data_IF_371838212630
#
_entry.id   IF_371838212630
#
_cell.length_a   1.000
_cell.length_b   1.000
_cell.length_c   1.000
_cell.angle_alpha   90.00
_cell.angle_beta   90.00
_cell.angle_gamma   90.00
#
_symmetry.space_group_name_H-M   'P 1'
#
loop_
_entity.id
_entity.type
_entity.pdbx_description
1 polymer ?
#
# COMPACT_ATOMS: atom_id res chain seq x y z
N UNK A 1 10.55 -14.81 2.48
CA UNK A 1 9.48 -15.56 2.10
C UNK A 1 8.71 -15.43 1.06
N UNK A 2 7.61 -15.00 1.48
CA UNK A 2 6.39 -14.58 0.55
C UNK A 2 6.96 -13.46 -0.76
N UNK A 3 7.69 -12.53 -0.25
CA UNK A 3 8.47 -11.60 -1.23
C UNK A 3 9.27 -12.55 -2.30
N UNK A 4 9.80 -13.51 -2.02
CA UNK A 4 10.35 -14.56 -2.47
C UNK A 4 9.68 -15.42 -3.87
N UNK A 5 8.66 -15.60 -3.24
CA UNK A 5 7.78 -16.37 -3.91
C UNK A 5 7.01 -15.46 -5.22
N UNK A 6 6.71 -14.55 -4.89
CA UNK A 6 6.12 -13.68 -5.93
C UNK A 6 6.98 -13.19 -6.81
N UNK A 7 8.49 -12.73 -6.76
CA UNK A 7 9.39 -12.63 -7.38
C UNK A 7 9.66 -14.25 -9.15
N UNK A 8 9.32 -15.46 -7.92
CA UNK A 8 9.35 -16.49 -8.63
C UNK A 8 8.14 -16.54 -10.05
N UNK A 9 7.16 -15.87 -9.24
CA UNK A 9 5.75 -16.14 -10.21
C UNK A 9 5.73 -14.33 -11.36
N UNK A 10 7.66 -13.75 -11.04
CA UNK A 10 7.34 -12.52 -12.28
C UNK A 10 7.11 -11.23 -11.64
N UNK A 11 6.46 -11.41 -10.70
CA UNK A 11 5.91 -10.18 -10.03
C UNK A 11 6.72 -9.00 -9.58
N UNK A 12 6.84 -8.17 -9.66
CA UNK A 12 7.93 -7.40 -9.56
C UNK A 12 7.75 -6.73 -7.89
N UNK A 13 8.40 -6.43 -6.92
CA UNK A 13 8.26 -5.91 -5.50
C UNK A 13 9.22 -5.57 -5.05
N UNK A 14 9.18 -4.37 -4.41
CA UNK A 14 10.07 -3.44 -4.02
C UNK A 14 9.70 -3.43 -2.53
N UNK A 15 10.86 -2.90 -1.61
CA UNK A 15 10.68 -2.47 -0.19
C UNK A 15 11.05 -1.06 -0.18
N UNK A 16 9.50 -0.69 0.69
CA UNK A 16 9.42 0.79 0.86
C UNK A 16 10.22 1.51 1.81
N UNK A 17 10.85 2.47 1.38
CA UNK A 17 12.05 3.04 2.23
C UNK A 17 11.47 4.00 3.53
N UNK A 18 10.24 4.11 3.25
CA UNK A 18 9.23 5.43 4.48
C UNK A 18 9.32 4.40 5.42
N UNK A 19 9.62 4.92 6.54
CA UNK A 19 9.63 4.28 7.88
C UNK A 19 7.93 4.31 8.54
N UNK A 20 7.05 5.04 8.01
CA UNK A 20 5.65 4.53 8.00
C UNK A 20 4.83 5.48 6.89
N UNK A 21 3.63 4.58 6.76
CA UNK A 21 2.74 5.29 6.05
C UNK A 21 1.42 4.24 6.29
N UNK A 22 0.29 5.64 6.51
CA UNK A 22 -0.58 5.20 7.03
C UNK A 22 -1.84 4.52 6.02
N UNK A 23 -1.39 4.42 4.48
CA UNK A 23 -2.68 4.02 4.30
C UNK A 23 -1.65 2.32 3.16
N UNK A 24 -2.76 1.41 3.21
CA UNK A 24 -2.61 0.73 2.58
C UNK A 24 -3.91 -0.13 1.34
N UNK A 25 -3.26 -0.09 0.35
CA UNK A 25 -4.32 -0.39 -0.51
C UNK A 25 -4.02 -1.26 -1.71
N UNK A 26 -4.86 -1.80 -2.47
CA UNK A 26 -4.96 -2.43 -3.52
C UNK A 26 -5.65 -1.60 -4.93
N UNK A 27 -4.97 -0.88 -5.99
CA UNK A 27 -5.21 -0.76 -7.09
C UNK A 27 -5.63 -1.34 -8.16
N UNK A 28 -6.49 -1.66 -8.85
CA UNK A 28 -6.80 -2.54 -10.18
C UNK A 28 -7.48 -1.87 -11.09
N UNK A 29 -6.80 -1.90 -12.79
CA UNK A 29 -7.31 -1.54 -13.54
C UNK A 29 -7.55 -0.04 -13.38
N UNK A 30 -6.84 0.76 -12.45
CA UNK A 30 -6.70 1.91 -12.42
C UNK A 30 -8.21 2.61 -12.07
N UNK A 31 -9.34 1.41 -11.62
CA UNK A 31 -10.33 2.50 -11.77
C UNK A 31 -11.20 1.85 -10.31
N UNK A 32 -10.51 0.72 -9.68
CA UNK A 32 -10.95 0.30 -8.29
C UNK A 32 -9.80 0.14 -7.03
N UNK A 33 -10.59 0.47 -6.24
CA UNK A 33 -9.24 0.78 -5.02
C UNK A 33 -10.02 0.40 -4.07
N UNK A 34 -9.21 -0.71 -3.15
CA UNK A 34 -9.44 -1.42 -2.24
C UNK A 34 -8.45 -0.71 -0.75
N UNK A 35 -9.01 0.24 -0.50
CA UNK A 35 -7.79 0.53 1.33
C UNK A 35 -8.13 0.62 2.11
N UNK A 36 -7.44 0.76 3.54
CA UNK A 36 -7.62 0.71 4.71
C UNK A 36 -6.33 1.81 5.24
N UNK A 37 -6.88 2.49 6.45
CA UNK A 37 -5.98 3.49 6.97
C UNK A 37 -5.34 3.13 8.07
N UNK A 38 -4.52 2.97 8.85
CA UNK A 38 -3.84 2.53 9.84
C UNK A 38 -4.11 3.92 10.70
N UNK A 39 -4.73 4.11 12.12
CA UNK A 39 -5.17 4.95 12.66
C UNK A 39 -3.84 4.99 14.06
N UNK A 40 -3.67 4.09 14.51
CA UNK A 40 -2.18 3.92 14.98
C UNK A 40 -0.33 4.54 14.60
N UNK A 41 -0.05 5.16 15.09
CA UNK A 41 1.29 5.48 14.75
C UNK A 41 2.63 4.67 15.28
N UNK A 42 2.17 4.27 16.88
CA UNK A 42 2.79 3.93 18.16
C UNK A 42 3.28 2.18 17.82
N UNK A 43 4.89 2.66 17.77
CA UNK A 43 5.99 1.39 17.49
C UNK A 43 5.10 0.72 19.25
N UNK A 44 4.99 -0.79 19.20
CA UNK A 44 4.66 -1.14 20.54
C UNK A 44 3.42 -1.24 20.90
N UNK A 45 2.28 -0.90 20.17
CA UNK A 45 0.76 -1.29 20.71
C UNK A 45 0.89 -2.83 20.26
N UNK A 46 -0.15 -3.63 21.05
CA UNK A 46 -0.49 -5.06 20.88
C UNK A 46 -1.30 -5.41 19.63
N UNK A 47 -2.47 -4.19 19.42
CA UNK A 47 -2.78 -4.50 18.34
C UNK A 47 -3.37 -3.43 17.48
N UNK A 48 -3.21 -3.22 15.96
CA UNK A 48 -2.93 -1.78 15.57
C UNK A 48 -4.51 -1.32 15.42
N UNK A 49 -4.53 -0.25 15.82
CA UNK A 49 -5.96 0.19 14.93
C UNK A 49 -5.99 0.43 13.86
N UNK A 50 -6.99 -0.02 12.79
CA UNK A 50 -7.14 0.67 11.75
C UNK A 50 -8.84 0.39 11.61
N UNK A 51 -8.86 1.42 10.29
CA UNK A 51 -10.10 1.38 9.59
C UNK A 51 -10.52 0.34 9.05
N UNK A 52 -12.01 0.50 9.13
CA UNK A 52 -12.68 -1.30 8.42
C UNK A 52 -12.28 -0.63 6.92
N UNK A 53 -11.84 -1.76 5.73
CA UNK A 53 -11.23 -1.75 4.32
C UNK A 53 -12.68 -0.69 3.75
N UNK A 54 -12.35 0.04 2.91
CA UNK A 54 -12.87 0.60 2.08
C UNK A 54 -12.49 0.28 0.63
N UNK A 55 -13.73 0.20 0.15
CA UNK A 55 -13.80 -0.30 -1.25
C UNK A 55 -14.38 1.45 -2.54
N UNK A 56 -13.82 2.12 -3.53
CA UNK A 56 -14.22 2.91 -4.01
C UNK A 56 -13.87 2.80 -5.42
N UNK A 57 -15.02 3.65 -6.48
CA UNK A 57 -14.70 4.03 -7.97
C UNK A 57 -14.61 5.06 -8.00
N UNK A 58 -14.08 5.66 -7.09
CA UNK A 58 -13.66 7.57 -7.13
C UNK A 58 -12.92 7.68 -7.88
N UNK A 59 -12.74 8.77 -8.79
CA UNK A 59 -11.73 8.74 -9.87
C UNK A 59 -10.59 9.87 -8.96
N UNK A 60 -11.43 10.48 -8.38
CA UNK A 60 -10.25 11.79 -7.57
C UNK A 60 -9.34 10.80 -6.31
N UNK A 61 -10.33 9.85 -6.00
CA UNK A 61 -9.48 9.13 -4.76
C UNK A 61 -8.28 8.11 -5.29
N UNK A 62 -9.13 7.37 -6.35
CA UNK A 62 -7.84 6.85 -7.04
C UNK A 62 -6.36 7.47 -7.57
N UNK A 63 -6.90 8.79 -8.43
CA UNK A 63 -5.58 9.50 -8.32
C UNK A 63 -4.60 9.93 -7.39
N UNK A 64 -5.22 10.39 -6.22
CA UNK A 64 -4.22 10.36 -4.70
C UNK A 64 -3.69 9.66 -4.36
N UNK A 65 -4.14 8.13 -4.71
CA UNK A 65 -3.75 6.98 -4.06
C UNK A 65 -2.26 6.86 -4.95
N UNK A 66 -2.74 6.39 -6.02
CA UNK A 66 -1.86 6.52 -7.39
C UNK A 66 -0.89 6.81 -7.50
N UNK A 67 -0.93 8.53 -7.59
CA UNK A 67 0.23 9.12 -6.97
C UNK A 67 1.28 8.99 -6.46
N UNK A 68 0.53 8.46 -4.58
CA UNK A 68 0.92 8.15 -3.64
C UNK A 68 1.76 7.48 -3.87
N UNK A 69 1.53 6.04 -4.30
CA UNK A 69 1.88 5.21 -4.50
C UNK A 69 3.06 4.73 -5.69
N UNK A 70 3.42 5.68 -6.93
CA UNK A 70 3.86 5.65 -7.71
C UNK A 70 5.33 6.54 -7.33
N UNK A 71 5.07 7.16 -6.37
CA UNK A 71 6.27 8.02 -5.68
C UNK A 71 7.47 7.07 -4.95
N UNK A 72 6.15 6.24 -4.18
CA UNK A 72 7.05 5.32 -2.76
C UNK A 72 7.68 3.93 -3.85
N UNK A 73 6.65 3.91 -4.90
CA UNK A 73 7.46 2.90 -5.73
C UNK A 73 8.64 3.46 -6.72
N UNK A 74 9.20 4.44 -6.93
CA UNK A 74 10.42 4.94 -7.47
C UNK A 74 11.23 4.92 -6.32
N UNK A 75 10.63 5.74 -5.21
CA UNK A 75 11.79 5.69 -4.27
C UNK A 75 12.24 4.20 -3.72
N UNK A 76 11.32 3.52 -3.80
CA UNK A 76 11.38 2.28 -3.10
C UNK A 76 12.82 1.11 -3.42
N UNK A 77 13.83 0.25 -2.75
CA UNK A 77 14.54 -0.60 -2.94
C UNK A 77 14.26 -1.40 -3.49
N UNK A 78 14.63 -2.68 -4.51
CA UNK A 78 14.70 -3.51 -4.94
C UNK A 78 15.23 -4.48 -3.44
N UNK A 79 14.13 -5.74 -4.19
CA UNK A 79 14.36 -6.41 -3.27
C UNK A 79 14.73 -8.11 -3.90
#
# INVERSE_FOLDING_TARGET
>A
KRAGELRGLGVKVRHCTEEWYPVRGTLIDDSELIFLIWATRKIGVERPTYYRPHYTRNPGLIRIFKDAFQKRWDEAKEI
#
